data_IF_506854108072
#
_entry.id   IF_506854108072
#
_cell.length_a   1.000
_cell.length_b   1.000
_cell.length_c   1.000
_cell.angle_alpha   90.00
_cell.angle_beta   90.00
_cell.angle_gamma   90.00
#
_symmetry.space_group_name_H-M   'P 1'
#
loop_
_entity.id
_entity.type
_entity.pdbx_description
1 polymer ?
#
# COMPACT_ATOMS: atom_id res chain seq x y z
N UNK A 1 -13.07 -7.97 9.18
CA UNK A 1 -12.92 -7.46 8.05
C UNK A 1 -11.46 -8.30 7.24
N UNK A 2 -11.35 -8.65 5.55
CA UNK A 2 -10.34 -8.47 5.02
C UNK A 2 -10.15 -7.57 3.86
N UNK A 3 -8.69 -7.32 3.84
CA UNK A 3 -8.50 -6.12 2.51
C UNK A 3 -6.94 -6.00 2.27
N UNK A 4 -6.66 -4.83 2.03
CA UNK A 4 -5.97 -3.99 1.46
C UNK A 4 -5.64 -3.31 2.61
N UNK A 5 -4.94 -2.39 3.48
CA UNK A 5 -4.88 -1.53 4.08
C UNK A 5 -3.54 -0.43 3.76
N UNK A 6 -3.66 0.29 2.79
CA UNK A 6 -2.67 1.49 2.79
C UNK A 6 -2.36 2.40 4.05
N UNK A 7 -1.41 2.61 4.47
CA UNK A 7 -0.68 3.56 5.46
C UNK A 7 0.22 4.75 5.20
N UNK A 8 0.41 5.50 5.48
CA UNK A 8 1.89 6.97 5.67
C UNK A 8 2.49 6.00 6.69
N UNK A 9 3.44 5.66 6.24
CA UNK A 9 5.04 5.43 7.52
C UNK A 9 6.42 6.20 7.01
N UNK A 10 7.13 6.48 8.24
CA UNK A 10 8.14 7.11 8.10
C UNK A 10 8.59 8.28 9.20
N UNK A 11 9.64 9.35 9.38
CA UNK A 11 10.04 9.61 10.50
C UNK A 11 9.38 11.40 10.41
N UNK A 12 8.21 11.54 10.04
CA UNK A 12 7.30 12.54 10.32
C UNK A 12 6.51 12.35 11.00
N UNK A 13 6.55 13.57 12.36
CA UNK A 13 5.84 13.25 13.67
C UNK A 13 4.18 13.59 13.57
N UNK A 14 4.15 14.68 12.02
CA UNK A 14 2.10 14.73 11.91
C UNK A 14 1.50 13.23 11.38
N UNK A 15 2.33 11.85 10.86
CA UNK A 15 1.84 10.65 10.76
C UNK A 15 0.97 10.67 11.54
N UNK A 16 1.08 10.35 12.45
CA UNK A 16 0.48 9.81 13.61
C UNK A 16 -0.71 10.30 13.80
N UNK A 17 -1.48 11.52 12.67
CA UNK A 17 -3.09 12.05 13.73
C UNK A 17 -3.89 11.10 11.76
N UNK A 18 -3.36 10.51 10.68
CA UNK A 18 -4.01 9.90 9.24
C UNK A 18 -3.41 8.92 8.84
N UNK A 19 -3.00 8.06 9.60
CA UNK A 19 -1.75 6.97 9.34
C UNK A 19 -2.45 5.65 8.29
N UNK A 20 -3.94 5.88 8.19
CA UNK A 20 -4.53 5.13 7.38
C UNK A 20 -4.89 5.97 5.99
N UNK A 21 -4.68 5.67 5.11
CA UNK A 21 -4.89 6.36 3.26
C UNK A 21 -6.12 5.76 2.46
N UNK A 22 -5.82 4.37 2.64
CA UNK A 22 -6.99 3.85 1.98
C UNK A 22 -7.27 2.19 2.83
N UNK A 23 -8.44 1.96 2.52
CA UNK A 23 -8.82 0.58 2.42
C UNK A 23 -9.51 0.03 1.22
N UNK A 24 -8.24 -1.79 0.74
CA UNK A 24 -8.82 -1.86 -0.76
C UNK A 24 -9.38 -3.36 -0.47
N UNK A 25 -10.40 -3.74 -1.43
CA UNK A 25 -11.34 -4.84 -1.62
C UNK A 25 -9.65 -6.09 -1.12
N UNK A 26 -9.71 -7.45 -0.33
CA UNK A 26 -9.31 -8.56 -0.36
C UNK A 26 -8.65 -8.95 -1.79
N UNK A 27 -10.03 -9.08 -2.98
CA UNK A 27 -9.72 -9.87 -3.98
C UNK A 27 -8.56 -9.15 -4.96
N UNK A 28 -8.61 -7.75 -4.77
CA UNK A 28 -8.03 -6.68 -5.92
C UNK A 28 -6.57 -7.59 -5.77
N UNK A 29 -5.78 -7.60 -6.53
CA UNK A 29 -4.32 -8.28 -7.12
C UNK A 29 -3.57 -7.41 -6.56
N UNK A 30 -2.13 -7.51 -6.08
CA UNK A 30 -1.08 -6.62 -6.17
C UNK A 30 -0.70 -5.71 -7.15
N UNK A 31 -0.74 -5.37 -7.93
CA UNK A 31 -0.57 -5.05 -9.23
C UNK A 31 -1.55 -4.05 -9.19
N UNK A 32 -2.58 -3.95 -9.09
CA UNK A 32 -4.22 -3.25 -9.39
C UNK A 32 -3.86 -2.10 -7.91
N UNK A 33 -3.44 -2.57 -6.99
CA UNK A 33 -3.22 -1.74 -5.70
C UNK A 33 -2.05 -1.07 -5.67
N UNK A 34 -1.18 -1.38 -6.48
CA UNK A 34 0.60 -0.82 -6.73
C UNK A 34 -0.10 0.70 -7.15
N UNK A 35 -0.99 0.25 -8.57
CA UNK A 35 -1.50 1.24 -9.80
C UNK A 35 -2.04 2.42 -8.77
N UNK A 36 -2.79 2.21 -7.85
CA UNK A 36 -3.86 3.19 -6.99
C UNK A 36 -2.26 3.78 -6.08
N UNK A 37 -2.10 2.85 -5.12
CA UNK A 37 -0.95 3.33 -3.99
C UNK A 37 -0.27 4.73 -5.10
N UNK A 38 0.56 4.40 -6.33
CA UNK A 38 1.21 5.40 -7.37
C UNK A 38 0.45 6.57 -7.22
N UNK A 39 -0.96 6.70 -7.78
CA UNK A 39 -1.64 7.67 -7.75
C UNK A 39 -2.44 8.19 -6.34
N UNK A 40 -2.56 8.18 -5.56
CA UNK A 40 -2.46 8.36 -3.95
C UNK A 40 -1.26 8.80 -3.76
N UNK A 41 -0.48 8.51 -3.96
CA UNK A 41 1.28 9.19 -3.15
C UNK A 41 1.52 10.72 -3.98
N UNK A 42 1.15 10.55 -5.66
CA UNK A 42 0.82 11.97 -6.41
C UNK A 42 0.08 12.80 -5.64
N UNK A 43 -1.56 12.61 -5.41
CA UNK A 43 -2.21 13.20 -5.09
C UNK A 43 -2.17 13.96 -3.48
N UNK A 44 -1.38 13.20 -2.25
CA UNK A 44 -1.04 13.45 -1.24
C UNK A 44 -0.32 13.77 -0.73
N UNK A 45 1.12 13.43 -1.50
CA UNK A 45 2.40 13.86 -0.73
C UNK A 45 2.68 15.09 -0.83
N UNK A 46 1.89 16.19 -1.72
CA UNK A 46 2.14 17.45 -2.24
C UNK A 46 3.75 17.47 -3.28
N UNK A 47 2.72 16.55 -4.45
CA UNK A 47 3.79 16.83 -5.58
C UNK A 47 3.56 18.05 -6.19
N UNK A 48 4.54 18.64 -6.96
CA UNK A 48 3.97 19.32 -7.89
C UNK A 48 3.02 19.39 -8.84
N UNK A 49 2.66 20.64 -9.76
CA UNK A 49 1.88 20.38 -10.97
C UNK A 49 2.24 19.45 -12.49
N UNK A 50 3.86 19.61 -12.46
CA UNK A 50 4.63 19.65 -13.34
C UNK A 50 4.82 17.99 -13.00
N UNK A 51 4.96 17.73 -11.48
CA UNK A 51 4.84 16.08 -12.13
C UNK A 51 3.53 15.37 -11.57
N UNK A 52 2.36 15.53 -11.25
CA UNK A 52 1.39 15.23 -11.46
C UNK A 52 1.25 15.10 -13.44
N UNK A 53 1.22 15.82 -14.14
CA UNK A 53 1.12 16.13 -15.12
C UNK A 53 2.02 15.33 -15.99
N UNK A 54 3.59 14.59 -15.20
CA UNK A 54 4.41 14.08 -15.78
C UNK A 54 3.81 12.33 -15.80
N UNK A 55 3.54 12.13 -14.29
CA UNK A 55 3.11 11.19 -14.51
C UNK A 55 1.77 10.81 -15.18
N UNK A 56 0.90 11.92 -15.37
CA UNK A 56 -0.64 11.12 -16.56
C UNK A 56 0.03 11.19 -17.78
N UNK A 57 1.46 11.92 -18.25
CA UNK A 57 1.36 11.71 -19.48
C UNK A 57 1.71 10.27 -19.85
N UNK A 58 3.33 9.66 -18.76
CA UNK A 58 3.98 8.73 -19.02
C UNK A 58 4.12 8.34 -17.63
N UNK A 59 3.43 6.84 -17.78
CA UNK A 59 3.44 6.62 -16.33
C UNK A 59 4.85 5.71 -15.66
N UNK A 60 5.82 5.55 -17.21
CA UNK A 60 7.08 5.04 -16.95
C UNK A 60 8.31 6.18 -16.61
N UNK A 61 7.65 7.57 -16.66
CA UNK A 61 7.98 8.48 -16.25
C UNK A 61 8.19 9.30 -14.48
N UNK A 62 6.90 8.01 -13.80
CA UNK A 62 6.65 8.66 -12.61
C UNK A 62 7.92 8.49 -11.92
N UNK A 63 8.08 9.95 -11.34
CA UNK A 63 9.47 9.96 -10.62
C UNK A 63 9.50 9.26 -9.34
N UNK A 64 7.78 8.87 -8.99
CA UNK A 64 7.81 8.05 -7.45
C UNK A 64 6.96 6.29 -8.21
N UNK A 65 7.22 5.43 -8.75
CA UNK A 65 6.89 4.36 -9.07
C UNK A 65 6.56 3.94 -8.00
N UNK A 66 6.06 3.06 -7.72
CA UNK A 66 5.74 2.25 -6.46
C UNK A 66 5.93 0.58 -6.52
N UNK A 67 6.49 -0.18 -5.36
CA UNK A 67 7.48 -1.17 -5.77
C UNK A 67 6.77 -2.56 -5.26
N UNK A 68 6.90 -3.56 -5.41
CA UNK A 68 5.91 -4.57 -5.10
C UNK A 68 7.25 -5.84 -4.02
N UNK A 69 7.48 -5.87 -3.02
CA UNK A 69 8.22 -6.89 -2.46
C UNK A 69 8.01 -8.13 -2.87
N UNK A 70 8.44 -9.34 -2.36
CA UNK A 70 9.01 -10.52 -2.33
C UNK A 70 7.84 -10.97 -1.18
N UNK A 71 6.86 -10.35 -0.59
CA UNK A 71 6.23 -10.53 0.35
C UNK A 71 4.74 -9.70 -0.63
N UNK A 72 4.38 -9.55 -1.15
CA UNK A 72 3.75 -8.75 -2.19
C UNK A 72 3.23 -7.15 -1.47
N UNK A 73 3.95 -6.69 -0.55
CA UNK A 73 3.77 -5.41 0.15
C UNK A 73 4.36 -4.22 -0.49
N UNK A 74 3.27 -3.39 -1.05
CA UNK A 74 3.84 -2.35 -2.05
C UNK A 74 3.94 -0.88 -1.11
N UNK A 75 5.24 -0.53 -1.28
CA UNK A 75 5.95 0.69 -1.04
C UNK A 75 6.04 1.46 -2.03
N UNK A 76 5.89 3.19 -1.88
CA UNK A 76 6.15 3.91 -3.06
C UNK A 76 6.42 5.20 -2.12
N UNK A 77 6.72 5.95 -3.25
CA UNK A 77 7.38 7.61 -2.73
C UNK A 77 8.59 7.57 -1.91
N UNK A 78 8.84 9.06 -1.44
CA UNK A 78 10.15 8.97 -0.07
C UNK A 78 9.58 9.68 0.82
N UNK A 79 10.14 9.47 2.21
CA UNK A 79 9.46 9.81 3.62
C UNK A 79 9.41 10.94 3.45
N UNK A 80 7.49 11.40 3.81
CA UNK A 80 6.48 9.96 4.04
C UNK A 80 6.36 8.61 3.05
N UNK A 81 6.20 7.77 3.49
CA UNK A 81 6.19 7.03 2.32
C UNK A 81 4.90 6.21 2.35
N UNK A 82 4.11 5.63 1.38
CA UNK A 82 2.87 4.63 1.56
C UNK A 82 3.22 3.17 1.38
N UNK A 83 3.00 2.58 2.18
CA UNK A 83 2.84 1.03 2.59
C UNK A 83 1.85 0.90 2.17
N UNK A 84 0.99 -0.03 1.13
CA UNK A 84 0.67 -1.28 1.15
C UNK A 84 0.73 -2.93 1.22
N UNK A 85 -0.87 -2.91 2.16
CA UNK A 85 -0.57 -4.35 2.90
C UNK A 85 -1.58 -5.21 3.10
N UNK A 86 -1.70 -6.47 2.47
CA UNK A 86 -2.50 -7.73 2.68
C UNK A 86 -2.81 -7.77 4.23
N UNK A 87 -4.10 -7.48 4.93
CA UNK A 87 -4.67 -7.85 6.23
C UNK A 87 -6.20 -8.30 6.45
N UNK A 88 -5.61 -8.83 7.60
CA UNK A 88 -6.86 -9.76 7.95
C UNK A 88 -7.72 -8.64 9.27
N UNK A 89 -8.74 -9.38 9.45
CA UNK A 89 -9.58 -8.81 10.75
C UNK A 89 -9.36 -7.47 10.87
N UNK A 90 -9.39 -6.34 9.90
CA UNK A 90 -9.89 -5.28 9.90
C UNK A 90 -11.00 -4.97 10.44
N UNK A 91 -10.98 -4.02 12.04
CA UNK A 91 -11.83 -3.64 12.55
C UNK A 91 -11.49 -2.00 12.85
N UNK A 92 -12.70 -1.44 13.07
CA UNK A 92 -13.23 0.06 13.48
C UNK A 92 -13.68 -0.05 14.65
N UNK A 93 -12.74 0.52 15.86
CA UNK A 93 -13.36 0.99 16.91
C UNK A 93 -13.19 2.46 17.44
N UNK A 94 -14.48 3.41 17.41
CA UNK A 94 -14.41 4.76 17.28
C UNK A 94 -13.43 5.09 16.31
N UNK A 95 -12.43 5.59 16.40
CA UNK A 95 -11.40 6.16 15.35
C UNK A 95 -10.27 5.05 15.15
N UNK A 96 -10.00 4.31 15.83
CA UNK A 96 -8.94 3.15 15.62
C UNK A 96 -9.26 2.34 15.06
N UNK A 97 -8.20 1.95 14.17
CA UNK A 97 -8.45 0.71 12.88
C UNK A 97 -7.32 -0.51 13.93
N UNK A 98 -7.40 -1.35 14.04
CA UNK A 98 -7.11 -2.28 14.45
C UNK A 98 -6.95 -3.62 13.28
N UNK A 99 -5.64 -4.45 12.57
CA UNK A 99 -5.86 -5.13 11.86
C UNK A 99 -4.58 -6.23 12.02
N UNK A 100 -4.74 -7.74 11.17
CA UNK A 100 -3.60 -8.25 11.53
C UNK A 100 -2.53 -8.58 10.08
N UNK A 101 -1.49 -8.39 10.41
CA UNK A 101 -0.89 -8.31 8.97
C UNK A 101 -0.85 -9.80 8.65
N UNK A 102 -1.33 -10.09 7.17
CA UNK A 102 -0.99 -11.71 6.91
C UNK A 102 0.64 -12.10 6.56
N UNK A 103 1.27 -12.47 7.54
CA UNK A 103 2.47 -13.49 7.34
C UNK A 103 2.69 -14.58 6.10
N UNK A 104 3.11 -13.90 5.03
CA UNK A 104 3.48 -14.38 3.61
C UNK A 104 4.59 -15.42 4.06
N UNK A 105 5.02 -15.67 5.18
CA UNK A 105 6.19 -16.59 4.97
C UNK A 105 5.54 -18.03 5.86
N UNK A 106 4.39 -18.10 5.47
CA UNK A 106 3.57 -19.60 6.05
C UNK A 106 3.00 -19.53 4.83
N UNK A 107 2.72 -18.69 3.75
CA UNK A 107 1.71 -19.07 2.01
C UNK A 107 2.33 -20.10 1.76
N UNK A 108 3.80 -20.00 1.70
CA UNK A 108 4.90 -20.65 0.76
C UNK A 108 5.25 -22.23 1.05
N UNK A 109 5.06 -22.37 2.08
CA UNK A 109 5.33 -23.96 2.96
C UNK A 109 3.40 -24.50 2.78
N UNK A 110 2.58 -23.87 2.56
CA UNK A 110 1.43 -24.39 2.48
C UNK A 110 1.25 -25.25 1.03
N UNK A 111 1.64 -23.97 0.36
CA UNK A 111 1.35 -24.40 -1.44
C UNK A 111 2.59 -25.61 -1.84
N UNK A 112 3.40 -25.86 -1.33
CA UNK A 112 4.29 -27.08 -1.49
C UNK A 112 3.53 -28.46 -1.18
N UNK A 113 2.48 -28.56 -0.07
CA UNK A 113 1.79 -29.64 0.15
C UNK A 113 0.47 -29.75 -0.54
N UNK A 114 -0.35 -29.70 -1.36
CA UNK A 114 -1.05 -29.68 -2.27
C UNK A 114 -0.78 -30.18 -3.84
N UNK A 115 0.68 -30.66 -3.80
CA UNK A 115 0.51 -31.59 -5.27
C UNK A 115 2.15 -32.78 -4.91
N UNK A 116 1.14 -33.37 -4.11
CA UNK A 116 2.17 -34.79 -3.42
C UNK A 116 1.11 -35.50 -3.10
#
# INVERSE_FOLDING_TARGET
MNGWIVTWDGTDADLNRNKIVAVYDSRWGATRVKDLIEQLYILLSGTTEAEKLAYARIRKENPYPAEIDKFQRINCGHNPFLFGRRVKNILLDGTIYTWEERDYKLLRKIDRRMFA
#
